data_IF_118113277194
#
_entry.id   IF_118113277194
#
_cell.length_a   1.000
_cell.length_b   1.000
_cell.length_c   1.000
_cell.angle_alpha   90.00
_cell.angle_beta   90.00
_cell.angle_gamma   90.00
#
_symmetry.space_group_name_H-M   'P 1'
#
loop_
_entity.id
_entity.type
_entity.pdbx_description
1 polymer ?
#
# COMPACT_ATOMS: atom_id res chain seq x y z
N UNK A 1 19.97 -26.55 -5.72
CA UNK A 1 18.39 -26.61 -5.47
C UNK A 1 17.93 -25.30 -5.30
N UNK A 2 17.27 -24.96 -6.54
CA UNK A 2 16.48 -23.56 -6.50
C UNK A 2 15.50 -23.62 -5.90
N UNK A 3 14.87 -23.60 -4.79
CA UNK A 3 13.73 -23.08 -3.97
C UNK A 3 12.82 -22.45 -5.49
N UNK A 4 11.51 -23.52 -5.79
CA UNK A 4 10.71 -22.69 -6.51
C UNK A 4 9.49 -22.39 -5.64
N UNK A 5 10.17 -21.17 -5.22
CA UNK A 5 8.98 -20.33 -4.17
C UNK A 5 7.35 -19.95 -5.61
N UNK A 6 6.67 -20.80 -5.85
CA UNK A 6 5.34 -20.15 -6.22
C UNK A 6 4.89 -18.78 -5.40
N UNK A 7 5.62 -17.82 -5.98
CA UNK A 7 5.22 -16.59 -5.55
C UNK A 7 3.79 -16.07 -5.61
N UNK A 8 2.87 -16.29 -5.14
CA UNK A 8 1.43 -15.83 -5.72
C UNK A 8 1.38 -14.51 -6.14
N UNK A 9 1.00 -14.18 -7.79
CA UNK A 9 1.49 -12.63 -7.79
C UNK A 9 -0.33 -11.96 -7.80
N UNK A 10 -1.42 -12.64 -7.23
CA UNK A 10 -2.40 -11.99 -6.75
C UNK A 10 -2.54 -10.70 -6.24
N UNK A 11 -1.77 -11.00 -4.97
CA UNK A 11 -2.07 -9.76 -3.61
C UNK A 11 -0.85 -8.35 -4.84
N UNK A 12 0.17 -8.77 -5.39
CA UNK A 12 0.96 -7.48 -6.16
C UNK A 12 -0.36 -6.67 -7.26
N UNK A 13 -1.15 -7.54 -8.34
CA UNK A 13 -1.64 -7.50 -8.85
C UNK A 13 -2.94 -5.98 -8.60
N UNK A 14 -3.87 -6.94 -7.20
CA UNK A 14 -4.72 -5.95 -6.85
C UNK A 14 -4.16 -4.70 -6.16
N UNK A 15 -2.99 -4.82 -5.63
CA UNK A 15 -2.04 -3.40 -5.33
C UNK A 15 -1.54 -2.49 -6.54
N UNK A 16 -1.17 -3.19 -8.04
CA UNK A 16 -1.12 -2.57 -8.66
C UNK A 16 -2.45 -1.88 -9.75
N UNK A 17 -3.41 -2.39 -9.45
CA UNK A 17 -4.66 -2.21 -9.56
C UNK A 17 -5.67 -0.77 -8.87
N UNK A 18 -4.96 -0.95 -7.61
CA UNK A 18 -5.39 0.38 -6.47
C UNK A 18 -4.78 1.70 -6.56
N UNK A 19 -2.89 0.79 -7.44
CA UNK A 19 -2.50 2.18 -7.08
C UNK A 19 -3.15 2.58 -8.16
N UNK A 20 -2.90 2.03 -9.31
CA UNK A 20 -3.43 2.84 -10.96
C UNK A 20 -5.17 3.63 -10.66
N UNK A 21 -5.96 3.43 -9.61
CA UNK A 21 -7.34 3.74 -9.80
C UNK A 21 -6.73 5.07 -8.66
N UNK A 22 -6.13 4.87 -7.55
CA UNK A 22 -6.19 6.37 -6.46
C UNK A 22 -5.52 7.16 -6.49
N UNK A 23 -4.22 6.63 -6.85
CA UNK A 23 -2.48 7.06 -7.06
C UNK A 23 -2.65 8.34 -7.86
N UNK A 24 -1.76 9.37 -8.30
CA UNK A 24 -1.49 10.84 -9.07
C UNK A 24 -0.82 9.64 -9.99
N UNK A 25 -0.70 10.48 -11.22
CA UNK A 25 -0.28 9.88 -12.73
C UNK A 25 1.16 9.38 -12.48
N UNK A 26 1.62 10.00 -11.74
CA UNK A 26 3.40 9.92 -12.11
C UNK A 26 3.57 9.01 -11.20
N UNK A 27 2.78 8.87 -9.70
CA UNK A 27 3.00 7.71 -8.96
C UNK A 27 2.33 5.87 -9.73
N UNK A 28 1.28 6.71 -10.25
CA UNK A 28 1.10 5.00 -11.47
C UNK A 28 2.02 4.72 -12.41
N UNK A 29 2.77 5.81 -12.86
CA UNK A 29 3.58 5.62 -14.08
C UNK A 29 4.81 5.42 -13.48
N UNK A 30 5.21 5.61 -12.30
CA UNK A 30 6.77 4.86 -11.60
C UNK A 30 6.37 3.68 -11.13
N UNK A 31 4.48 2.76 -10.54
CA UNK A 31 4.30 1.91 -10.19
C UNK A 31 4.33 0.68 -11.59
N UNK A 32 3.91 1.28 -12.39
CA UNK A 32 4.23 0.34 -13.84
C UNK A 32 5.66 0.19 -14.30
N UNK A 33 6.23 1.40 -14.07
CA UNK A 33 8.13 1.12 -14.23
C UNK A 33 8.52 0.06 -13.74
N UNK A 34 8.17 -0.06 -12.50
CA UNK A 34 8.82 -1.17 -11.63
C UNK A 34 8.07 -2.82 -11.58
N UNK A 35 6.68 -2.65 -12.03
CA UNK A 35 6.18 -4.16 -12.51
C UNK A 35 7.14 -4.45 -13.80
N UNK A 36 7.36 -3.49 -14.57
CA UNK A 36 8.23 -4.04 -16.17
C UNK A 36 9.30 -4.43 -15.51
N UNK A 37 9.99 -3.59 -14.92
CA UNK A 37 11.26 -4.69 -14.83
C UNK A 37 11.28 -6.03 -13.89
N UNK A 38 10.19 -6.33 -13.04
CA UNK A 38 10.24 -7.22 -12.21
C UNK A 38 9.34 -8.22 -13.03
N UNK A 39 8.58 -7.90 -13.98
CA UNK A 39 8.35 -8.73 -15.14
C UNK A 39 9.24 -9.42 -16.07
N UNK A 40 10.44 -8.47 -16.40
CA UNK A 40 11.52 -8.73 -16.84
C UNK A 40 12.48 -9.36 -16.59
N UNK A 41 12.77 -9.26 -14.99
CA UNK A 41 13.50 -10.46 -14.40
C UNK A 41 12.88 -11.80 -14.16
N UNK A 42 11.58 -11.92 -14.09
CA UNK A 42 10.99 -13.25 -13.72
C UNK A 42 11.06 -13.77 -15.13
N UNK A 43 10.76 -13.20 -16.07
CA UNK A 43 10.65 -13.77 -17.83
C UNK A 43 12.05 -14.41 -17.96
N UNK A 44 13.49 -13.71 -17.33
CA UNK A 44 14.59 -13.52 -17.71
C UNK A 44 15.09 -15.38 -17.12
N UNK A 45 14.61 -14.94 -15.70
CA UNK A 45 14.28 -16.33 -14.64
C UNK A 45 13.40 -17.79 -15.12
N UNK A 46 12.48 -17.88 -15.81
CA UNK A 46 11.96 -18.78 -16.19
C UNK A 46 12.06 -19.36 -17.27
N UNK A 47 13.28 -18.31 -18.05
CA UNK A 47 13.67 -18.83 -19.59
C UNK A 47 15.40 -19.68 -19.17
N UNK A 48 15.71 -19.38 -17.73
CA UNK A 48 16.64 -19.92 -17.41
C UNK A 48 18.18 -19.05 -17.99
N UNK A 49 17.61 -18.01 -18.84
CA UNK A 49 18.95 -17.24 -19.07
C UNK A 49 19.87 -16.25 -18.19
N UNK A 50 19.93 -16.61 -17.22
CA UNK A 50 20.61 -15.52 -16.30
C UNK A 50 21.92 -16.40 -15.87
N UNK A 51 23.06 -15.85 -16.60
CA UNK A 51 24.41 -16.30 -15.97
C UNK A 51 24.26 -15.30 -14.70
N UNK A 52 25.04 -15.53 -13.45
CA UNK A 52 25.31 -15.24 -12.40
C UNK A 52 25.60 -13.61 -12.14
N UNK A 53 26.59 -13.31 -13.72
CA UNK A 53 27.22 -12.05 -13.54
C UNK A 53 26.09 -11.07 -13.39
N UNK A 54 24.98 -11.59 -15.03
CA UNK A 54 23.52 -11.04 -15.50
C UNK A 54 22.82 -10.58 -13.80
N UNK A 55 22.68 -11.70 -13.09
CA UNK A 55 22.03 -11.20 -11.86
C UNK A 55 21.85 -9.96 -11.12
N UNK A 56 23.50 -9.49 -11.26
CA UNK A 56 23.93 -7.77 -10.35
C UNK A 56 23.15 -7.26 -11.11
N UNK A 57 23.53 -7.15 -12.58
CA UNK A 57 22.62 -5.67 -13.62
C UNK A 57 20.96 -6.23 -13.50
N UNK A 58 20.23 -6.93 -13.47
CA UNK A 58 18.94 -7.35 -13.90
C UNK A 58 18.27 -7.21 -11.79
N UNK A 59 18.92 -7.21 -11.18
CA UNK A 59 18.33 -7.24 -9.67
C UNK A 59 18.55 -5.48 -9.26
N UNK A 60 19.92 -4.95 -9.93
CA UNK A 60 20.18 -3.56 -9.48
C UNK A 60 18.93 -2.33 -10.54
N UNK A 61 18.44 -3.54 -11.64
CA UNK A 61 17.77 -2.29 -12.35
C UNK A 61 16.22 -2.42 -12.07
N UNK A 62 15.73 -3.39 -10.83
CA UNK A 62 14.55 -3.56 -10.13
C UNK A 62 14.63 -2.80 -9.21
N UNK A 63 15.51 -3.09 -8.24
CA UNK A 63 16.08 -1.79 -7.12
C UNK A 63 16.01 -0.85 -7.72
N UNK A 64 16.49 -0.10 -8.65
CA UNK A 64 16.62 1.23 -9.29
C UNK A 64 14.84 1.98 -9.50
N UNK A 65 13.94 0.81 -9.77
CA UNK A 65 13.05 1.11 -9.97
C UNK A 65 12.10 1.24 -8.70
N UNK A 66 12.43 0.48 -7.87
CA UNK A 66 11.66 0.25 -6.28
C UNK A 66 11.99 1.86 -5.66
N UNK A 67 13.63 2.12 -5.94
CA UNK A 67 13.90 3.61 -5.15
C UNK A 67 13.14 4.81 -5.86
N UNK A 68 12.84 4.92 -7.28
CA UNK A 68 12.19 6.02 -8.05
C UNK A 68 10.93 5.82 -7.83
N UNK A 69 10.13 4.25 -7.61
CA UNK A 69 8.79 4.72 -7.00
C UNK A 69 8.31 4.95 -5.97
N UNK A 70 9.15 4.94 -4.80
CA UNK A 70 9.13 5.38 -3.15
C UNK A 70 9.42 6.83 -3.03
N UNK A 71 10.59 7.51 -4.06
CA UNK A 71 10.88 8.48 -4.36
C UNK A 71 9.92 9.55 -4.83
N UNK A 72 8.79 9.16 -5.59
CA UNK A 72 7.80 9.67 -6.64
C UNK A 72 6.51 9.78 -5.47
N UNK A 73 6.23 8.44 -4.79
CA UNK A 73 5.39 8.44 -4.24
C UNK A 73 5.55 9.29 -3.03
N UNK A 74 6.70 9.44 -1.82
CA UNK A 74 6.74 9.98 -0.68
C UNK A 74 6.91 11.35 -1.36
N UNK A 75 7.44 12.08 -2.48
CA UNK A 75 6.94 13.62 -2.77
C UNK A 75 5.65 14.19 -3.11
N UNK A 76 4.80 13.17 -3.97
CA UNK A 76 3.47 13.35 -4.16
C UNK A 76 2.59 13.36 -2.79
N UNK A 77 2.70 12.35 -1.69
CA UNK A 77 2.52 12.17 -0.62
C UNK A 77 2.64 13.44 -0.05
N UNK A 78 3.86 13.52 0.09
CA UNK A 78 4.67 14.61 1.20
C UNK A 78 4.29 16.36 1.14
N UNK A 79 3.64 16.35 -0.48
CA UNK A 79 2.51 17.40 -1.03
C UNK A 79 1.53 17.85 -0.57
N UNK A 80 0.99 16.61 -0.14
CA UNK A 80 -0.42 16.42 -0.62
C UNK A 80 -0.91 16.73 1.34
N UNK A 81 0.03 17.41 1.77
CA UNK A 81 0.09 17.42 3.58
C UNK A 81 -0.85 18.53 4.15
N UNK A 82 -1.56 18.78 3.34
CA UNK A 82 -3.04 19.06 4.47
C UNK A 82 -3.84 17.85 4.45
N UNK A 83 -3.43 17.44 5.86
CA UNK A 83 -4.54 16.97 6.70
C UNK A 83 -5.49 15.72 5.97
N UNK A 84 -5.22 14.75 5.31
CA UNK A 84 -6.20 13.81 4.66
C UNK A 84 -6.86 13.16 5.69
N UNK A 85 -8.42 13.65 5.94
CA UNK A 85 -8.85 13.34 6.95
C UNK A 85 -9.23 12.01 7.14
N UNK A 86 -9.08 11.50 8.92
CA UNK A 86 -8.57 10.13 8.79
C UNK A 86 -10.30 9.67 8.92
N UNK A 87 -9.87 8.65 7.62
CA UNK A 87 -11.43 7.82 7.54
C UNK A 87 -11.77 6.68 9.09
N UNK A 88 -12.84 7.64 9.43
CA UNK A 88 -13.56 6.63 10.54
C UNK A 88 -13.84 5.34 10.29
N UNK A 89 -12.91 4.30 10.17
CA UNK A 89 -13.22 2.65 9.31
C UNK A 89 -14.06 2.21 10.38
N UNK A 90 -15.53 2.65 10.89
CA UNK A 90 -16.12 2.27 12.10
C UNK A 90 -17.13 2.70 11.18
N UNK A 91 -18.77 1.79 11.61
CA UNK A 91 -20.21 1.90 11.70
C UNK A 91 -20.20 3.25 12.75
N UNK A 92 -21.41 4.12 12.42
CA UNK A 92 -21.48 5.25 12.85
C UNK A 92 -21.93 4.91 14.22
N UNK A 93 -21.76 4.51 15.38
CA UNK A 93 -21.55 4.53 16.80
C UNK A 93 -22.79 5.23 17.09
N UNK A 94 -24.23 3.82 16.64
CA UNK A 94 -25.52 4.70 17.46
C UNK A 94 -25.14 5.11 18.70
N UNK A 95 -25.44 5.83 19.45
CA UNK A 95 -25.14 6.83 20.61
C UNK A 95 -27.29 6.22 20.64
N UNK A 96 -26.67 5.20 21.54
CA UNK A 96 -28.04 5.17 22.30
C UNK A 96 -28.36 5.45 23.53
N UNK A 97 -28.97 7.11 23.19
CA UNK A 97 -28.93 7.72 24.01
C UNK A 97 -30.24 7.13 25.66
N UNK A 98 -29.87 6.07 26.26
CA UNK A 98 -30.75 5.31 27.51
C UNK A 98 -31.06 6.89 27.72
N UNK A 99 -32.50 7.35 28.61
CA UNK A 99 -32.83 8.47 29.51
C UNK A 99 -32.06 8.06 30.99
N UNK A 100 -31.47 9.18 31.10
CA UNK A 100 -30.71 9.72 32.69
C UNK A 100 -32.06 9.31 33.71
N UNK A 101 -31.78 8.45 34.49
CA UNK A 101 -32.02 8.24 35.55
C UNK A 101 -31.72 9.60 36.48
N UNK A 102 -32.57 10.14 37.06
CA UNK A 102 -32.63 11.63 37.59
C UNK A 102 -32.44 10.91 39.45
N UNK A 103 -31.29 11.53 40.00
CA UNK A 103 -30.91 11.19 41.88
C UNK A 103 -32.28 11.63 42.10
N UNK A 104 -32.99 10.39 42.76
CA UNK A 104 -33.32 10.89 44.00
C UNK A 104 -33.04 11.80 44.96
N UNK A 105 -33.47 13.03 45.34
CA UNK A 105 -33.38 13.91 45.93
C UNK A 105 -33.13 14.08 47.43
N UNK A 106 -32.18 13.98 48.33
CA UNK A 106 -32.44 14.53 49.63
C UNK A 106 -33.12 15.33 49.75
N UNK A 107 -34.31 14.63 50.85
CA UNK A 107 -35.28 15.15 51.79
C UNK A 107 -34.27 15.40 53.02
N UNK A 108 -34.07 16.95 53.52
CA UNK A 108 -33.63 17.18 54.83
C UNK A 108 -34.79 17.82 55.70
N UNK A 109 -35.11 17.14 57.11
CA UNK A 109 -35.60 17.90 57.78
C UNK A 109 -36.87 18.17 58.00
N UNK A 110 -37.51 17.75 59.10
CA UNK A 110 -37.87 18.40 60.40
C UNK A 110 -37.87 17.16 61.81
#
# INVERSE_FOLDING_TARGET
MVLAITLDRRPWNDALSMVNLVADKDIAEAAHSLDGQMWRLHTMIKRGLTPEEDWVVLRSAVEAAQNEFIIVARRHLSLAGDSRPRFPGGPPRTTRSGPREQPRGLRSRA
#
